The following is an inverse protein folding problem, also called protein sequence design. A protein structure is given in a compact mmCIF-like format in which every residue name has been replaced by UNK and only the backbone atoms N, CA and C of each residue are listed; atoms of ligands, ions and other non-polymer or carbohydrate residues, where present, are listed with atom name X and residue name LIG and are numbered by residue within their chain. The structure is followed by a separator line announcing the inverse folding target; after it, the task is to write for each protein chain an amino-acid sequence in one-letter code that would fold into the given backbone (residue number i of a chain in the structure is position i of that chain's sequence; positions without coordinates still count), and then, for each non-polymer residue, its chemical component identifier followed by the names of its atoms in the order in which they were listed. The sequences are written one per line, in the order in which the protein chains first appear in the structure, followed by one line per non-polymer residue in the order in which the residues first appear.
data_IF_503609075278
#
_entry.id   IF_503609075278
#
_cell.length_a   1.000
_cell.length_b   1.000
_cell.length_c   1.000
_cell.angle_alpha   90.00
_cell.angle_beta   90.00
_cell.angle_gamma   90.00
#
_symmetry.space_group_name_H-M   'P 1'
#
loop_
_entity.id
_entity.type
_entity.pdbx_description
1 polymer ?
#
# COMPACT_ATOMS: atom_id res chain seq x y z
N UNK A 1 8.64 -4.07 -3.12
CA UNK A 1 6.94 -3.82 -2.53
C UNK A 1 7.11 -2.24 -2.74
N UNK A 2 8.15 -1.36 -2.11
CA UNK A 2 7.46 -0.10 -2.12
C UNK A 2 7.79 0.31 -3.76
N UNK A 3 8.55 0.45 -5.10
CA UNK A 3 8.32 0.50 -6.13
C UNK A 3 7.11 0.42 -6.67
N UNK A 4 6.55 -0.98 -6.35
CA UNK A 4 5.38 -1.65 -6.98
C UNK A 4 3.97 -0.34 -6.49
N UNK A 5 4.17 -0.46 -5.21
CA UNK A 5 3.27 0.51 -4.64
C UNK A 5 2.83 2.20 -4.85
N UNK A 6 4.07 2.79 -5.57
CA UNK A 6 3.91 4.01 -5.78
C UNK A 6 3.72 3.92 -7.78
N UNK A 7 3.79 3.06 -8.25
CA UNK A 7 3.13 2.31 -9.52
C UNK A 7 2.06 2.44 -9.42
N UNK A 8 1.44 1.58 -8.63
CA UNK A 8 0.07 1.32 -8.43
C UNK A 8 -0.90 2.84 -8.02
N UNK A 9 -0.10 3.34 -7.30
CA UNK A 9 -0.87 4.48 -6.79
C UNK A 9 -0.67 5.66 -7.96
N UNK A 10 0.11 5.74 -8.73
CA UNK A 10 0.26 6.43 -9.93
C UNK A 10 -0.45 6.37 -11.09
N UNK A 11 -1.28 5.12 -10.90
CA UNK A 11 -2.47 4.15 -11.86
C UNK A 11 -3.78 4.74 -10.90
N UNK A 12 -3.95 5.15 -10.17
CA UNK A 12 -5.20 5.52 -9.46
C UNK A 12 -6.18 6.10 -9.60
N UNK A 13 -5.12 7.23 -11.15
CA UNK A 13 -6.00 8.09 -11.70
C UNK A 13 -5.95 9.35 -10.86
N UNK A 14 -5.34 9.70 -9.50
CA UNK A 14 -4.91 10.66 -9.00
C UNK A 14 -4.36 11.46 -9.86
N UNK A 15 -3.51 12.00 -10.47
CA UNK A 15 -3.11 12.61 -12.04
C UNK A 15 -3.77 13.27 -12.52
N UNK A 16 -5.12 12.50 -13.17
CA UNK A 16 -6.23 12.74 -14.24
C UNK A 16 -7.20 13.48 -13.32
N UNK A 17 -7.49 13.61 -11.58
CA UNK A 17 -7.84 14.68 -11.36
C UNK A 17 -7.00 15.69 -11.08
N UNK A 18 -6.18 15.45 -10.51
CA UNK A 18 -5.10 16.94 -9.76
C UNK A 18 -4.83 18.13 -10.84
N UNK A 19 -3.98 17.16 -12.02
CA UNK A 19 -3.45 17.38 -12.77
C UNK A 19 -4.03 18.24 -14.36
N UNK A 20 -5.26 17.80 -14.31
CA UNK A 20 -6.05 17.96 -15.76
C UNK A 20 -7.43 18.25 -14.99
N UNK A 21 -7.68 18.32 -13.67
CA UNK A 21 -9.07 19.55 -13.38
C UNK A 21 -9.83 20.23 -14.44
N UNK A 22 -8.84 21.35 -14.65
CA UNK A 22 -8.90 22.17 -15.89
C UNK A 22 -10.13 21.42 -17.04
N UNK A 23 -9.08 20.61 -17.61
CA UNK A 23 -9.77 20.30 -18.88
C UNK A 23 -10.86 19.35 -18.58
N UNK A 24 -10.82 18.42 -17.47
CA UNK A 24 -12.47 17.85 -17.29
C UNK A 24 -13.36 19.02 -16.90
N UNK A 25 -13.22 20.22 -16.17
CA UNK A 25 -13.96 20.81 -15.99
C UNK A 25 -14.45 21.82 -17.64
N UNK A 26 -13.67 21.71 -18.36
CA UNK A 26 -14.04 22.38 -20.07
C UNK A 26 -15.04 21.19 -20.53
N UNK A 27 -14.74 19.65 -20.43
CA UNK A 27 -15.56 18.49 -20.90
C UNK A 27 -16.69 18.81 -19.88
N UNK A 28 -16.91 19.57 -19.17
CA UNK A 28 -18.84 19.57 -18.76
C UNK A 28 -19.09 21.20 -19.35
N UNK A 29 -18.34 21.34 -19.72
CA UNK A 29 -18.94 22.41 -20.95
C UNK A 29 -18.77 23.98 -19.78
N UNK A 30 -18.58 24.24 -19.09
CA UNK A 30 -17.72 25.14 -18.26
C UNK A 30 -16.81 26.64 -18.78
N UNK A 31 -16.90 27.75 -18.33
CA UNK A 31 -15.94 28.22 -19.77
C UNK A 31 -14.46 28.07 -18.61
N UNK A 32 -13.60 28.83 -19.89
CA UNK A 32 -12.24 28.40 -19.49
C UNK A 32 -11.94 29.02 -17.93
N UNK A 33 -12.57 30.30 -17.40
CA UNK A 33 -11.89 31.01 -16.30
C UNK A 33 -12.79 30.28 -15.22
N UNK A 34 -14.21 29.76 -15.37
CA UNK A 34 -14.79 29.03 -13.84
C UNK A 34 -14.18 27.79 -14.36
N UNK A 35 -13.48 27.01 -15.14
CA UNK A 35 -12.92 25.49 -15.25
C UNK A 35 -11.57 25.83 -13.94
N UNK A 36 -10.97 26.99 -14.53
CA UNK A 36 -9.36 27.12 -13.80
C UNK A 36 -9.79 27.35 -12.19
N UNK A 37 -10.91 28.14 -12.00
CA UNK A 37 -11.43 28.55 -10.56
C UNK A 37 -11.61 27.63 -9.72
N UNK A 38 -12.31 26.29 -10.24
CA UNK A 38 -13.16 25.13 -9.81
C UNK A 38 -11.59 23.93 -9.33
N UNK A 39 -10.58 24.12 -10.46
CA UNK A 39 -9.19 22.99 -10.54
C UNK A 39 -9.09 23.93 -8.85
N UNK A 40 -8.32 25.29 -8.81
CA UNK A 40 -8.16 25.87 -8.07
C UNK A 40 -8.61 25.58 -6.59
N UNK A 41 -9.90 25.47 -6.52
CA UNK A 41 -10.68 24.69 -5.43
C UNK A 41 -10.39 24.03 -4.76
N UNK A 42 -10.69 23.12 -5.83
CA UNK A 42 -10.22 21.12 -5.43
C UNK A 42 -8.94 21.12 -5.06
N UNK A 43 -8.16 21.57 -5.87
CA UNK A 43 -6.83 21.62 -5.31
C UNK A 43 -6.15 22.16 -3.61
N UNK A 44 -7.01 23.29 -3.77
CA UNK A 44 -7.34 24.07 -2.44
C UNK A 44 -7.56 23.47 -1.38
N UNK A 45 -9.01 22.44 -1.74
CA UNK A 45 -9.61 21.44 -0.30
C UNK A 45 -8.75 20.54 -0.42
N UNK A 46 -8.26 19.95 -1.30
CA UNK A 46 -7.00 18.43 -0.90
C UNK A 46 -5.98 18.45 0.57
N UNK A 47 -5.34 20.15 0.19
CA UNK A 47 -4.47 20.46 1.23
C UNK A 47 -5.33 19.96 2.68
N UNK A 48 -6.06 20.81 3.30
CA UNK A 48 -6.94 20.31 4.80
C UNK A 48 -7.42 19.14 4.24
N UNK A 49 -7.76 18.31 3.17
CA UNK A 49 -8.34 17.08 3.05
C UNK A 49 -7.39 15.53 3.64
N UNK A 50 -6.17 15.86 3.29
CA UNK A 50 -4.70 15.65 3.48
C UNK A 50 -4.22 15.20 5.07
N UNK A 51 -4.32 16.80 5.28
CA UNK A 51 -4.19 17.04 6.94
C UNK A 51 -4.86 16.18 7.83
N UNK A 52 -5.89 16.23 7.28
CA UNK A 52 -7.36 15.27 8.55
C UNK A 52 -7.14 13.65 8.04
N UNK A 53 -7.07 13.48 7.19
CA UNK A 53 -6.46 12.05 6.84
C UNK A 53 -5.13 11.07 7.82
N UNK A 54 -4.32 12.23 7.02
CA UNK A 54 -2.69 12.14 8.34
C UNK A 54 -3.23 11.88 9.24
N UNK A 55 -4.02 12.38 9.99
CA UNK A 55 -4.57 12.36 11.78
C UNK A 55 -5.58 11.03 11.79
N UNK A 56 -6.07 10.65 10.71
CA UNK A 56 -7.09 9.19 11.34
C UNK A 56 -5.79 8.32 10.68
N UNK A 57 -4.99 8.31 10.14
CA UNK A 57 -4.12 7.12 9.62
C UNK A 57 -3.46 6.38 10.47
N UNK A 58 -2.80 6.61 11.71
CA UNK A 58 -2.36 6.40 12.74
C UNK A 58 -3.08 5.36 13.54
N UNK A 59 -4.54 5.75 14.01
CA UNK A 59 -5.28 4.40 14.17
C UNK A 59 -5.69 3.75 13.61
N UNK A 60 -6.24 3.54 12.17
CA UNK A 60 -6.37 2.67 11.27
C UNK A 60 -5.40 1.42 10.74
N UNK A 61 -4.24 1.87 10.65
CA UNK A 61 -3.37 0.90 10.23
C UNK A 61 -2.79 0.78 8.57
N UNK A 62 -1.72 0.94 8.33
CA UNK A 62 -1.21 1.49 7.24
C UNK A 62 -1.85 0.69 5.89
N UNK A 63 -2.38 -0.62 5.84
CA UNK A 63 -2.46 -1.41 4.57
C UNK A 63 -4.02 -1.34 4.67
N UNK A 64 -4.71 -1.18 5.98
CA UNK A 64 -6.40 -0.95 6.07
C UNK A 64 -6.87 0.73 5.88
N UNK A 65 -5.71 1.51 5.49
CA UNK A 65 -6.18 3.15 4.98
C UNK A 65 -5.84 2.95 3.15
N UNK A 66 -4.72 2.14 3.17
CA UNK A 66 -4.46 1.85 1.52
C UNK A 66 -6.07 1.67 0.56
N UNK A 67 -6.12 -0.05 1.17
CA UNK A 67 -7.60 -0.57 0.73
C UNK A 67 -8.53 0.65 0.98
N UNK A 68 -8.90 1.59 2.36
CA UNK A 68 -9.80 2.14 2.37
C UNK A 68 -9.70 2.90 1.05
N UNK A 69 -8.69 3.63 0.47
CA UNK A 69 -8.10 4.71 -0.41
C UNK A 69 -8.78 4.39 -1.93
N UNK A 70 -8.82 3.08 -1.91
CA UNK A 70 -9.06 2.32 -3.48
C UNK A 70 -9.92 2.50 -3.74
N UNK A 71 -10.66 1.96 -2.39
CA UNK A 71 -12.27 2.09 -2.58
C UNK A 71 -13.10 3.68 -2.94
N UNK A 72 -12.89 4.54 -2.06
CA UNK A 72 -13.11 5.61 -1.95
C UNK A 72 -12.38 6.66 -3.18
N UNK A 73 -11.72 6.06 -3.69
CA UNK A 73 -11.00 6.72 -5.07
C UNK A 73 -11.61 6.18 -5.79
N UNK A 74 -11.76 4.92 -6.41
CA UNK A 74 -12.35 4.17 -7.21
C UNK A 74 -14.30 4.74 -7.48
N UNK A 75 -14.41 5.00 -5.92
CA UNK A 75 -16.27 5.47 -5.92
C UNK A 75 -16.13 7.04 -6.81
N UNK A 76 -15.38 7.54 -6.20
CA UNK A 76 -15.16 8.92 -6.79
C UNK A 76 -15.02 8.85 -8.00
N UNK A 77 -13.92 8.48 -8.58
CA UNK A 77 -13.76 8.22 -10.15
C UNK A 77 -15.22 7.47 -10.76
N UNK A 78 -15.66 6.42 -10.34
CA UNK A 78 -17.27 6.20 -10.93
C UNK A 78 -18.31 7.44 -11.39
N UNK A 79 -17.94 7.98 -9.92
CA UNK A 79 -19.42 9.03 -10.02
C UNK A 79 -18.78 10.43 -10.40
N UNK A 80 -17.49 10.57 -10.98
CA UNK A 80 -16.94 11.43 -11.77
C UNK A 80 -16.96 11.29 -13.37
N UNK A 81 -17.18 10.05 -13.72
CA UNK A 81 -17.10 9.74 -14.71
C UNK A 81 -19.04 9.70 -14.91
N UNK A 82 -19.50 9.30 -14.29
CA UNK A 82 -21.06 9.35 -14.57
C UNK A 82 -21.49 10.86 -14.51
N UNK A 83 -21.46 11.66 -13.59
CA UNK A 83 -21.52 12.98 -14.18
C UNK A 83 -21.32 13.90 -15.57
N UNK A 84 -19.85 13.39 -15.76
CA UNK A 84 -19.60 13.96 -16.95
C UNK A 84 -20.17 13.84 -17.68
N UNK A 85 -21.11 11.90 -18.16
CA UNK A 85 -21.71 11.79 -19.11
C UNK A 85 -23.25 12.39 -18.50
N UNK A 86 -23.10 12.16 -18.04
CA UNK A 86 -25.32 13.15 -17.39
C UNK A 86 -25.16 14.15 -18.19
N UNK A 87 -23.94 15.05 -17.92
CA UNK A 87 -24.36 16.65 -18.53
C UNK A 87 -23.77 17.00 -20.08
N UNK A 88 -23.44 15.39 -20.40
CA UNK A 88 -23.34 15.50 -21.96
C UNK A 88 -25.11 14.76 -22.16
N UNK A 89 -25.52 14.14 -21.68
CA UNK A 89 -26.77 13.94 -22.23
C UNK A 89 -27.81 14.89 -21.40
N UNK A 90 -27.24 16.03 -20.89
CA UNK A 90 -28.59 17.27 -20.06
C UNK A 90 -27.65 18.23 -20.39
N UNK A 91 -27.90 19.43 -21.04
CA UNK A 91 -27.24 20.61 -21.03
C UNK A 91 -27.80 21.49 -20.06
N UNK A 92 -28.48 21.10 -18.93
CA UNK A 92 -28.79 21.73 -17.69
C UNK A 92 -29.34 21.12 -16.51
N UNK A 93 -28.57 20.91 -15.83
CA UNK A 93 -28.36 20.89 -14.38
C UNK A 93 -27.05 21.61 -13.60
N UNK A 94 -27.41 22.24 -12.59
CA UNK A 94 -26.65 23.47 -11.95
C UNK A 94 -25.76 22.05 -11.31
N UNK A 95 -24.48 22.34 -10.95
CA UNK A 95 -23.47 21.30 -10.25
C UNK A 95 -23.43 21.65 -8.79
N UNK A 96 -24.14 22.04 -8.44
CA UNK A 96 -23.73 21.45 -6.68
C UNK A 96 -23.59 20.31 -6.47
N UNK A 97 -21.93 19.70 -6.72
CA UNK A 97 -21.65 18.71 -7.09
C UNK A 97 -20.05 19.10 -5.86
N UNK A 98 -20.00 18.65 -4.61
CA UNK A 98 -19.38 19.31 -3.67
C UNK A 98 -18.59 17.21 -3.89
N UNK A 99 -17.35 18.14 -4.49
CA UNK A 99 -16.42 17.40 -4.68
C UNK A 99 -15.05 17.11 -3.66
N UNK A 100 -15.53 16.64 -2.79
CA UNK A 100 -14.42 16.08 -1.67
C UNK A 100 -13.89 14.97 -2.25
N UNK A 101 -12.28 15.68 -2.85
CA UNK A 101 -11.27 14.51 -2.97
C UNK A 101 -10.64 14.64 -1.39
N UNK A 102 -10.87 13.04 -0.69
CA UNK A 102 -10.51 12.89 0.09
C UNK A 102 -9.11 12.02 -0.55
N UNK A 103 -8.32 12.57 -0.39
CA UNK A 103 -6.56 11.96 -1.04
C UNK A 103 -6.52 10.94 0.57
N UNK A 104 -6.19 9.89 0.95
CA UNK A 104 -5.74 9.17 1.81
C UNK A 104 -4.86 8.46 0.88
N UNK A 105 -3.45 9.08 0.89
CA UNK A 105 -2.59 8.00 0.85
C UNK A 105 -1.22 7.65 1.64
N UNK A 106 -1.48 7.01 2.43
CA UNK A 106 -0.23 6.07 3.37
C UNK A 106 1.19 5.38 2.47
N UNK A 107 0.81 5.57 1.17
CA UNK A 107 1.48 5.09 0.22
C UNK A 107 3.34 5.46 0.45
N UNK A 108 3.38 6.54 0.81
CA UNK A 108 4.76 7.09 1.12
C UNK A 108 5.33 6.77 2.56
N UNK A 109 4.18 6.47 3.39
CA UNK A 109 4.75 5.69 4.52
C UNK A 109 5.00 4.52 4.54
N UNK A 110 4.63 3.63 4.03
CA UNK A 110 4.43 2.39 3.55
C UNK A 110 5.56 2.00 3.17
N UNK A 111 6.10 2.74 2.29
CA UNK A 111 7.76 2.75 1.04
C UNK A 111 8.84 3.44 2.39
N UNK A 112 8.42 3.59 3.68
CA UNK A 112 9.42 4.32 4.53
C UNK A 112 9.68 2.74 5.57
N UNK A 113 8.64 2.33 6.09
CA UNK A 113 8.24 1.74 7.19
C UNK A 113 8.97 0.01 6.34
N UNK A 114 8.82 -0.06 5.00
CA UNK A 114 9.24 -1.50 4.89
C UNK A 114 11.10 -1.70 5.09
N UNK A 115 11.66 -0.81 5.00
CA UNK A 115 13.12 -1.20 4.70
C UNK A 115 13.57 -1.22 6.45
N UNK A 116 14.68 -2.26 6.69
CA UNK A 116 15.48 -2.22 7.57
C UNK A 116 16.12 -0.77 7.54
N UNK A 117 16.46 -0.58 8.93
CA UNK A 117 17.28 0.85 9.25
C UNK A 117 18.99 0.80 8.60
N UNK A 118 19.44 -0.15 8.52
CA UNK A 118 20.28 -0.18 7.81
C UNK A 118 21.11 0.02 6.14
N UNK A 119 19.71 -0.36 5.25
CA UNK A 119 19.27 0.03 4.09
C UNK A 119 18.23 0.64 3.60
N UNK A 120 17.55 1.79 4.79
CA UNK A 120 16.35 2.21 4.78
C UNK A 120 16.90 3.44 3.57
N UNK A 121 17.57 4.23 3.46
CA UNK A 121 18.22 5.19 2.58
C UNK A 121 18.01 4.80 1.08
N UNK A 122 18.67 3.85 0.72
CA UNK A 122 18.86 2.76 -0.37
C UNK A 122 18.03 1.99 -0.65
N UNK A 123 16.96 1.70 0.49
CA UNK A 123 15.57 1.01 -0.46
C UNK A 123 14.64 2.07 -0.53
N UNK A 124 14.60 3.23 -0.23
CA UNK A 124 13.54 4.20 -0.45
C UNK A 124 13.84 4.99 -1.58
N UNK A 125 15.19 4.91 -1.97
CA UNK A 125 15.22 5.89 -3.20
C UNK A 125 14.53 4.52 -4.59
N UNK A 126 14.84 3.65 -4.60
CA UNK A 126 13.20 2.55 -5.02
C UNK A 126 11.98 2.57 -5.19
N UNK A 127 11.55 3.18 -3.99
CA UNK A 127 10.30 3.76 -3.94
C UNK A 127 10.49 5.23 -4.64
N UNK A 128 10.89 6.04 -4.31
CA UNK A 128 11.10 7.69 -5.26
C UNK A 128 11.17 7.08 -6.85
N UNK A 129 11.89 6.14 -6.90
CA UNK A 129 12.34 5.50 -8.51
C UNK A 129 10.79 5.23 -9.22
N UNK A 130 9.87 4.14 -8.51
CA UNK A 130 8.80 3.58 -9.03
C UNK A 130 7.49 4.64 -9.15
N UNK A 131 7.75 6.25 -8.33
CA UNK A 131 6.85 6.96 -8.00
C UNK A 131 7.19 8.06 -9.25
N UNK A 132 8.72 8.18 -9.53
CA UNK A 132 8.61 9.36 -10.93
C UNK A 132 9.21 8.43 -11.98
N UNK A 133 8.64 7.11 -12.45
CA UNK A 133 8.46 6.29 -13.30
C UNK A 133 6.86 6.52 -13.59
N UNK A 134 6.22 5.97 -13.07
CA UNK A 134 4.77 6.01 -12.36
C UNK A 134 4.09 7.57 -13.17
N UNK A 135 4.84 8.59 -12.35
CA UNK A 135 3.93 10.09 -12.56
C UNK A 135 4.34 9.94 -14.02
N UNK A 136 5.98 10.00 -14.92
CA UNK A 136 6.42 10.15 -16.22
C UNK A 136 5.28 9.73 -17.07
N UNK A 137 5.02 8.31 -17.12
CA UNK A 137 4.37 7.24 -17.89
C UNK A 137 2.36 7.94 -17.61
N UNK A 138 2.31 7.81 -16.36
CA UNK A 138 0.42 8.37 -16.53
C UNK A 138 0.61 9.77 -17.10
N UNK A 139 1.43 10.35 -16.99
CA UNK A 139 1.05 11.83 -17.41
C UNK A 139 1.31 12.05 -18.38
N UNK A 140 1.63 11.28 -19.49
CA UNK A 140 1.83 10.88 -20.54
C UNK A 140 0.93 10.26 -21.66
N UNK A 141 0.06 9.26 -20.96
CA UNK A 141 -0.85 8.48 -20.71
C UNK A 141 -2.43 9.10 -21.42
N UNK A 142 -2.56 10.04 -19.64
CA UNK A 142 -3.81 10.74 -19.73
C UNK A 142 -3.93 11.51 -20.81
N UNK A 143 -3.67 12.40 -21.47
CA UNK A 143 -3.69 13.04 -22.66
C UNK A 143 -4.16 12.72 -23.50
N UNK A 144 -3.94 11.57 -24.01
CA UNK A 144 -4.06 10.60 -25.02
C UNK A 144 -5.47 9.99 -25.02
N UNK A 145 -5.75 9.31 -23.29
CA UNK A 145 -7.02 9.09 -22.68
C UNK A 145 -8.64 9.83 -22.98
N UNK A 146 -8.01 11.07 -22.64
CA UNK A 146 -8.73 12.00 -22.48
C UNK A 146 -9.21 12.50 -23.49
N UNK A 147 -8.72 12.74 -25.02
CA UNK A 147 -8.81 13.02 -26.19
C UNK A 147 -9.28 11.75 -26.93
N UNK A 148 -9.09 10.42 -26.84
CA UNK A 148 -9.93 9.38 -27.14
C UNK A 148 -11.08 9.20 -26.70
N UNK A 149 -11.24 8.84 -25.03
CA UNK A 149 -12.57 8.26 -24.26
C UNK A 149 -12.78 9.25 -23.34
N UNK A 150 -12.15 10.83 -23.53
CA UNK A 150 -13.42 12.10 -23.06
C UNK A 150 -13.56 11.20 -21.22
N UNK A 151 -15.20 11.25 -20.96
CA UNK A 151 -15.20 10.63 -19.29
C UNK A 151 -15.39 9.03 -19.47
N UNK A 152 -14.92 8.55 -20.27
CA UNK A 152 -14.78 6.98 -19.92
C UNK A 152 -13.28 6.59 -19.67
N UNK A 153 -12.53 7.70 -19.38
CA UNK A 153 -11.04 7.74 -18.78
C UNK A 153 -11.56 7.93 -17.35
N UNK A 154 -12.16 8.57 -17.16
CA UNK A 154 -12.14 8.16 -15.38
C UNK A 154 -13.08 6.86 -14.88
N UNK A 155 -13.97 6.22 -15.93
CA UNK A 155 -13.74 4.58 -15.64
C UNK A 155 -13.02 3.80 -15.96
N UNK A 156 -12.08 3.89 -16.69
CA UNK A 156 -11.08 3.08 -16.74
C UNK A 156 -10.06 2.88 -15.61
N UNK A 157 -9.68 4.55 -15.05
CA UNK A 157 -8.95 4.41 -13.38
C UNK A 157 -9.68 4.12 -12.44
N UNK A 158 -11.67 4.00 -12.65
CA UNK A 158 -11.60 3.70 -11.20
C UNK A 158 -11.78 2.40 -11.89
N UNK A 159 -11.73 1.19 -12.50
CA UNK A 159 -11.33 0.13 -13.16
C UNK A 159 -10.26 -0.43 -12.46
N UNK A 160 -9.09 0.56 -12.60
CA UNK A 160 -7.56 -0.20 -12.25
C UNK A 160 -8.01 -0.02 -10.22
N UNK A 161 -8.30 0.83 -10.04
CA UNK A 161 -8.61 1.29 -8.60
C UNK A 161 -9.57 -0.71 -7.75
N UNK A 162 -10.04 -0.72 -8.52
CA UNK A 162 -10.95 -2.19 -8.15
C UNK A 162 -10.10 -3.62 -8.26
N UNK A 163 -9.01 -2.97 -9.38
CA UNK A 163 -7.80 -4.26 -9.82
C UNK A 163 -6.74 -4.37 -8.64
N UNK A 164 -6.35 -2.61 -8.40
CA UNK A 164 -5.58 -2.95 -7.15
C UNK A 164 -5.64 -3.06 -5.84
N UNK A 165 -6.86 -3.39 -5.94
CA UNK A 165 -7.58 -3.66 -4.15
C UNK A 165 -6.84 -4.93 -3.67
N UNK A 166 -7.47 -6.24 -4.38
CA UNK A 166 -7.17 -7.78 -4.54
C UNK A 166 -5.43 -8.06 -4.38
N UNK A 167 -4.60 -6.88 -4.85
CA UNK A 167 -3.65 -7.24 -5.31
C UNK A 167 -2.82 -7.19 -3.72
N UNK A 168 -3.04 -5.23 -3.08
CA UNK A 168 -2.95 -4.92 -2.56
C UNK A 168 -3.03 -5.61 -0.73
N UNK A 169 -4.36 -5.98 -1.48
CA UNK A 169 -4.88 -6.99 -0.01
C UNK A 169 -4.35 -8.22 0.22
N UNK A 170 -3.77 -8.94 -1.11
CA UNK A 170 -3.28 -10.08 -0.84
C UNK A 170 -1.69 -10.22 -0.73
N UNK A 171 -1.11 -8.99 -1.00
CA UNK A 171 0.80 -9.09 -1.10
C UNK A 171 0.97 -7.93 -0.20
N UNK A 172 0.26 -7.30 0.65
CA UNK A 172 0.92 -6.03 1.28
C UNK A 172 0.89 -6.55 3.07
N UNK A 173 1.77 -6.33 3.36
CA UNK A 173 1.72 -6.92 5.07
C UNK A 173 1.65 -5.80 5.97
N UNK A 174 0.17 -5.70 7.29
CA UNK A 174 0.35 -4.65 7.89
C UNK A 174 1.51 -4.22 8.81
N UNK A 175 2.07 -3.49 8.80
CA UNK A 175 3.25 -2.36 9.85
C UNK A 175 2.83 -1.74 10.64
N UNK A 176 1.49 -1.71 10.66
CA UNK A 176 0.95 -1.29 11.71
C UNK A 176 1.41 -1.73 13.36
N UNK A 177 2.38 -0.46 13.84
CA UNK A 177 2.80 -0.51 15.20
C UNK A 177 3.84 -1.51 15.34
N UNK A 178 4.66 -2.26 14.93
CA UNK A 178 5.43 -2.95 14.77
C UNK A 178 6.89 -2.37 15.39
N UNK A 179 7.40 -2.78 15.80
CA UNK A 179 9.06 -2.10 15.91
C UNK A 179 9.69 -3.04 14.28
N UNK A 180 10.60 -2.12 14.37
CA UNK A 180 11.62 -1.99 13.15
C UNK A 180 12.06 -3.41 12.86
N UNK A 181 12.52 -4.12 13.95
CA UNK A 181 13.20 -5.38 14.27
C UNK A 181 12.44 -6.17 13.60
N UNK A 182 10.35 -6.34 14.59
CA UNK A 182 9.87 -6.90 13.76
C UNK A 182 9.28 -7.11 12.51
N UNK A 183 9.28 -5.86 11.76
CA UNK A 183 8.91 -5.63 10.28
C UNK A 183 10.50 -6.33 9.47
N UNK A 184 11.13 -6.31 9.66
CA UNK A 184 12.50 -6.82 9.18
C UNK A 184 12.21 -8.55 9.25
N UNK A 185 11.63 -8.46 10.51
CA UNK A 185 11.60 -10.58 10.41
C UNK A 185 10.14 -10.66 9.48
N UNK A 186 9.28 -10.01 9.41
CA UNK A 186 8.03 -10.04 8.64
C UNK A 186 7.98 -10.16 7.07
N UNK A 187 9.59 -9.56 6.62
CA UNK A 187 9.60 -9.68 5.49
C UNK A 187 11.27 -11.00 5.06
N UNK A 188 11.27 -11.67 5.86
CA UNK A 188 12.09 -12.72 6.10
C UNK A 188 11.44 -14.09 5.19
N UNK A 189 10.07 -14.60 5.22
CA UNK A 189 9.84 -15.39 4.05
C UNK A 189 10.12 -15.04 2.84
N UNK A 190 9.94 -16.01 2.47
CA UNK A 190 10.02 -16.35 0.82
C UNK A 190 8.83 -15.90 0.39
N UNK A 191 7.57 -16.02 0.45
CA UNK A 191 6.11 -16.21 0.08
C UNK A 191 5.82 -14.72 0.20
N UNK A 192 5.55 -14.63 -1.37
CA UNK A 192 4.68 -12.81 -1.94
C UNK A 192 3.54 -12.35 -1.05
N UNK A 193 2.87 -14.10 -1.02
CA UNK A 193 1.41 -14.00 -0.11
C UNK A 193 1.68 -13.51 1.29
N UNK A 194 0.73 -12.39 1.64
CA UNK A 194 0.16 -12.50 3.14
C UNK A 194 -0.16 -13.41 4.23
N UNK A 195 -0.71 -14.05 3.44
CA UNK A 195 -1.19 -15.69 4.88
C UNK A 195 -0.12 -16.48 4.38
N UNK A 196 0.77 -17.03 3.85
CA UNK A 196 2.14 -17.95 4.31
C UNK A 196 2.88 -17.09 5.01
N UNK A 197 3.22 -15.74 4.90
CA UNK A 197 3.72 -15.07 5.60
C UNK A 197 3.76 -14.75 7.12
N UNK A 198 2.98 -14.38 7.33
CA UNK A 198 1.87 -14.44 8.39
C UNK A 198 2.53 -15.73 9.19
N UNK A 199 2.18 -16.73 8.74
CA UNK A 199 1.98 -17.94 9.08
C UNK A 199 3.51 -18.33 9.33
N UNK A 200 4.59 -18.02 8.89
CA UNK A 200 5.51 -17.94 8.97
C UNK A 200 6.49 -17.34 9.93
N UNK A 201 5.56 -15.97 10.17
CA UNK A 201 6.26 -15.16 11.27
C UNK A 201 5.73 -15.44 12.58
N UNK A 202 4.56 -16.02 12.68
CA UNK A 202 3.95 -16.43 13.49
C UNK A 202 4.73 -18.17 14.51
N UNK A 203 5.26 -18.41 13.53
CA UNK A 203 5.96 -20.05 13.89
C UNK A 203 6.84 -19.60 14.21
N UNK A 204 7.68 -18.62 13.99
CA UNK A 204 9.26 -18.30 14.17
C UNK A 204 9.07 -17.67 15.63
N UNK A 205 7.68 -16.51 15.87
CA UNK A 205 7.59 -16.11 16.91
C UNK A 205 6.89 -16.71 18.10
N UNK A 206 6.19 -18.02 17.68
CA UNK A 206 5.98 -18.99 18.85
C UNK A 206 7.40 -20.15 19.25
N UNK A 207 8.26 -20.28 18.28
CA UNK A 207 9.59 -20.61 18.72
C UNK A 207 10.42 -19.78 19.51
N UNK A 208 10.52 -18.74 19.50
CA UNK A 208 11.43 -17.56 20.34
C UNK A 208 10.51 -17.07 21.56
N UNK A 209 9.39 -17.89 22.09
CA UNK A 209 8.73 -17.82 23.27
C UNK A 209 8.09 -15.92 23.13
N UNK A 210 7.61 -15.67 21.82
CA UNK A 210 7.40 -14.33 21.88
C UNK A 210 8.47 -13.00 21.68
N UNK A 211 9.60 -13.41 22.17
CA UNK A 211 10.67 -12.21 22.17
C UNK A 211 11.40 -12.21 20.36
N UNK A 212 11.25 -11.05 20.15
CA UNK A 212 11.74 -10.67 18.42
C UNK A 212 13.37 -10.79 18.52
N UNK A 213 14.21 -10.36 19.41
CA UNK A 213 15.33 -10.56 19.53
C UNK A 213 15.59 -12.21 19.37
N UNK A 214 15.15 -13.15 19.81
CA UNK A 214 15.35 -14.60 19.40
C UNK A 214 15.22 -14.80 18.37
N UNK A 215 13.97 -14.20 17.70
CA UNK A 215 13.55 -14.79 16.56
C UNK A 215 14.64 -14.50 15.63
N UNK A 216 15.05 -13.56 15.62
CA UNK A 216 16.19 -12.74 14.60
C UNK A 216 17.64 -13.26 14.63
N UNK A 217 18.12 -13.66 15.39
CA UNK A 217 19.37 -14.17 15.96
C UNK A 217 20.04 -15.46 15.12
N UNK A 218 18.55 -17.17 14.67
CA UNK A 218 19.27 -17.43 13.77
C UNK A 218 19.18 -16.64 12.17
N UNK A 219 18.78 -15.73 11.85
CA UNK A 219 18.86 -15.53 11.03
C UNK A 219 20.57 -14.12 10.58
N UNK A 220 20.31 -13.63 11.74
CA UNK A 220 21.84 -12.72 12.10
C UNK A 220 23.39 -13.73 11.43
N UNK A 221 23.07 -15.12 12.40
CA UNK A 221 24.24 -16.10 12.45
C UNK A 221 23.97 -16.42 10.71
N UNK A 222 22.89 -16.78 9.82
CA UNK A 222 22.90 -17.07 8.40
C UNK A 222 23.81 -15.89 7.57
N UNK A 223 23.68 -14.55 8.35
CA UNK A 223 24.14 -13.50 7.38
C UNK A 223 25.53 -13.08 7.65
N UNK A 224 25.77 -13.35 8.72
CA UNK A 224 27.49 -13.21 8.93
C UNK A 224 28.25 -14.98 8.65
N UNK A 225 27.65 -15.66 8.03
CA UNK A 225 28.43 -16.90 7.80
C UNK A 225 28.55 -17.56 9.16
N UNK A 226 28.85 -17.50 10.14
CA UNK A 226 28.23 -18.32 11.37
C UNK A 226 27.46 -19.18 11.03
N UNK A 227 27.67 -20.39 10.58
CA UNK A 227 26.72 -21.31 10.61
C UNK A 227 26.71 -22.47 11.81
N UNK A 228 25.68 -21.78 12.57
CA UNK A 228 25.70 -22.43 13.94
C UNK A 228 25.15 -23.86 14.49
N UNK A 229 25.25 -24.76 14.69
CA UNK A 229 24.59 -25.91 14.50
C UNK A 229 23.73 -26.62 15.94
N UNK A 230 23.00 -25.43 16.03
CA UNK A 230 22.10 -25.70 17.34
C UNK A 230 20.83 -26.27 17.16
N UNK A 231 20.11 -26.32 15.89
CA UNK A 231 18.58 -27.43 15.97
C UNK A 231 19.15 -29.27 16.15
N UNK A 232 20.65 -29.26 15.87
CA UNK A 232 20.62 -30.71 15.87
C UNK A 232 20.89 -31.04 17.43
N UNK A 233 21.20 -30.52 18.55
CA UNK A 233 21.74 -30.75 19.85
C UNK A 233 19.80 -30.82 20.92
N UNK A 234 19.35 -30.08 20.60
CA UNK A 234 17.92 -30.00 21.37
C UNK A 234 17.29 -31.01 20.88
N UNK A 235 17.33 -31.55 19.76
CA UNK A 235 16.49 -32.93 19.40
C UNK A 235 17.19 -34.13 19.85
N UNK A 236 18.64 -34.44 19.95
CA UNK A 236 19.43 -35.14 20.16
C UNK A 236 19.10 -35.30 22.03
N UNK A 237 19.23 -34.01 22.47
CA UNK A 237 19.07 -34.38 24.06
C UNK A 237 17.58 -34.80 24.59
N UNK A 238 16.36 -34.17 23.92
CA UNK A 238 15.06 -35.05 23.95
C UNK A 238 15.37 -36.40 23.66
N UNK A 239 15.59 -36.81 23.11
CA UNK A 239 15.93 -38.10 21.99
C UNK A 239 16.52 -39.04 23.12
N UNK A 240 17.25 -39.11 24.22
CA UNK A 240 18.17 -39.88 25.46
C UNK A 240 17.42 -39.20 26.36
N UNK A 241 16.70 -38.99 26.79
CA UNK A 241 15.81 -38.58 27.95
C UNK A 241 14.85 -39.91 28.84
N UNK A 242 14.51 -40.40 27.43
CA UNK A 242 13.53 -41.30 27.81
C UNK A 242 13.64 -42.69 27.67
N UNK A 243 14.63 -43.15 28.12
CA UNK A 243 15.08 -44.46 28.30
C UNK A 243 15.70 -44.95 29.69
N UNK A 244 16.00 -44.45 30.56
CA UNK A 244 17.06 -44.65 32.18
C UNK A 244 15.64 -43.66 33.04
N UNK A 245 14.90 -44.62 32.91
CA UNK A 245 14.02 -44.77 34.54
C UNK A 245 12.94 -46.25 34.67
N UNK A 246 13.53 -46.97 34.77
CA UNK A 246 12.48 -49.05 35.32
C UNK A 246 13.59 -49.80 35.20
N UNK A 247 14.52 -49.85 36.00
CA UNK A 247 14.95 -51.80 36.67
C UNK A 247 16.12 -51.12 37.55
N UNK A 248 15.81 -51.54 38.61
CA UNK A 248 16.75 -52.19 39.70
C UNK A 248 15.69 -52.61 41.46
N UNK A 249 16.74 -53.89 41.06
CA UNK A 249 16.27 -54.51 42.08
C UNK A 249 14.51 -55.28 42.66
N UNK A 250 14.47 -57.02 42.46
CA UNK A 250 15.00 -57.53 43.69
C UNK A 250 14.78 -59.11 43.03
N UNK A 251 16.27 -59.84 43.78
CA UNK A 251 16.91 -61.13 44.34
C UNK A 251 15.87 -62.15 43.29
#
# INVERSE_FOLDING_TARGET
MGFALQWIQQWTGILAIVSWAGKLFSLVGFDSYKSLWLAGLVNSLGVPGTAAAALVIDRMGRVKSLLVSFVIQGVSLFLVAALIKTWEDRAATDPDLFFCMFDIVPSWIYGLEIWPQEIRAKGYMFTIFGWATGCGMTQSVIPILLDKLGWATYVFFGALNIVAFPIVWLTYLEVAGRSLEEVSLLFTSDSIFVSKNMDDYERRMHQADGNVAIAVRPLLDEVDGESSPVLSIETAEKGSGEKAHGQSVVS
#
